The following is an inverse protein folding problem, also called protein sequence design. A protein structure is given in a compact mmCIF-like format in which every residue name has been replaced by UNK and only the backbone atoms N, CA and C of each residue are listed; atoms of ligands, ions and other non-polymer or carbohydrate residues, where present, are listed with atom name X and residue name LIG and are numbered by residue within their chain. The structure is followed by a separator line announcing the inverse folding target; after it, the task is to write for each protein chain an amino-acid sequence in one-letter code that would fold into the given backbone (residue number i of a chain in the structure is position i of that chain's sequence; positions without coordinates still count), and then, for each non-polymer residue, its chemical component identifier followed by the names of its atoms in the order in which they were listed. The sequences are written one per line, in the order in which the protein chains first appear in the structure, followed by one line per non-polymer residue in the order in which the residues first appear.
data_IF_391047220599
#
_entry.id   IF_391047220599
#
_cell.length_a   1.000
_cell.length_b   1.000
_cell.length_c   1.000
_cell.angle_alpha   90.00
_cell.angle_beta   90.00
_cell.angle_gamma   90.00
#
_symmetry.space_group_name_H-M   'P 1'
#
loop_
_entity.id
_entity.type
_entity.pdbx_description
1 polymer ?
#
# COMPACT_ATOMS: atom_id res chain seq x y z
N UNK A 1 34.10 26.19 26.73
CA UNK A 1 33.07 25.12 26.62
C UNK A 1 32.68 24.92 25.33
N UNK A 2 33.28 24.03 24.58
CA UNK A 2 32.10 23.48 22.84
C UNK A 2 31.66 22.81 23.18
N UNK A 3 30.26 23.62 22.77
CA UNK A 3 29.04 22.92 23.01
C UNK A 3 29.52 21.78 21.59
N UNK A 4 28.92 20.67 22.45
CA UNK A 4 28.75 19.21 21.02
C UNK A 4 27.04 19.54 21.07
N UNK A 5 26.78 19.76 19.47
CA UNK A 5 25.91 19.98 19.33
C UNK A 5 25.28 18.24 19.16
N UNK A 6 24.46 17.76 19.91
CA UNK A 6 24.01 15.99 19.70
C UNK A 6 23.83 15.90 18.46
N UNK A 7 24.51 15.25 17.51
CA UNK A 7 23.78 14.92 16.26
C UNK A 7 22.13 14.30 16.33
N UNK A 8 21.09 14.64 15.95
CA UNK A 8 19.86 13.84 15.79
C UNK A 8 20.13 12.66 15.92
N UNK A 9 19.80 11.48 16.90
CA UNK A 9 19.94 10.16 16.55
C UNK A 9 18.80 9.90 15.41
N UNK A 10 19.80 9.17 14.57
CA UNK A 10 19.11 8.46 13.12
C UNK A 10 18.16 6.90 13.83
N UNK A 11 18.34 7.01 14.82
CA UNK A 11 17.87 5.81 15.39
C UNK A 11 16.09 6.39 15.65
N UNK A 12 14.97 5.01 14.95
CA UNK A 12 13.46 5.60 14.97
C UNK A 12 12.99 5.68 16.58
N UNK A 13 11.90 6.33 16.59
CA UNK A 13 11.20 6.54 17.77
C UNK A 13 10.09 5.43 17.96
N UNK A 14 10.04 5.16 19.01
CA UNK A 14 9.01 3.77 19.23
C UNK A 14 7.75 4.47 20.27
N UNK A 15 7.11 3.58 20.08
CA UNK A 15 5.92 3.73 20.43
C UNK A 15 5.40 2.12 20.99
N UNK A 16 4.81 1.99 21.92
CA UNK A 16 4.34 0.36 22.55
C UNK A 16 3.23 0.68 23.10
N UNK A 17 1.95 -0.25 22.59
CA UNK A 17 1.07 -0.58 23.15
C UNK A 17 0.97 -1.86 24.47
N UNK A 18 -0.36 -2.07 25.37
CA UNK A 18 -0.44 -3.41 25.50
C UNK A 18 -2.13 -3.69 25.79
N UNK A 19 -2.45 -4.79 25.29
CA UNK A 19 -4.04 -4.64 25.28
C UNK A 19 -4.17 -4.96 26.77
N UNK A 20 -5.86 -4.89 27.18
CA UNK A 20 -5.62 -4.65 28.97
C UNK A 20 -5.96 -6.36 29.43
N UNK A 21 -5.81 -7.35 28.51
CA UNK A 21 -5.59 -8.31 28.97
C UNK A 21 -4.52 -8.90 29.05
N UNK A 22 -3.62 -8.16 28.42
CA UNK A 22 -2.08 -8.23 28.32
C UNK A 22 -1.75 -9.17 26.98
N UNK A 23 -2.97 -9.49 26.13
CA UNK A 23 -2.28 -10.28 25.24
C UNK A 23 -1.66 -10.38 23.82
N UNK A 24 -1.71 -8.89 23.83
CA UNK A 24 -1.28 -8.16 22.17
C UNK A 24 -0.21 -7.23 23.16
N UNK A 25 1.01 -7.47 22.94
CA UNK A 25 1.21 -5.85 22.89
C UNK A 25 2.49 -5.85 21.39
N UNK A 26 2.14 -4.49 20.78
CA UNK A 26 2.89 -4.03 20.07
C UNK A 26 3.86 -2.58 20.24
N UNK A 27 4.88 -2.97 19.06
CA UNK A 27 5.66 -1.77 19.34
C UNK A 27 6.07 -1.43 18.28
N UNK A 28 5.99 -0.16 17.64
CA UNK A 28 5.63 0.62 16.43
C UNK A 28 7.34 1.31 16.25
N UNK A 29 7.90 0.98 15.50
CA UNK A 29 9.44 1.88 15.16
C UNK A 29 8.68 2.78 13.66
N UNK A 30 9.00 3.71 14.26
CA UNK A 30 9.05 4.84 13.02
C UNK A 30 10.47 6.17 13.27
N UNK A 31 10.92 6.64 12.12
CA UNK A 31 12.07 7.97 11.86
C UNK A 31 11.13 9.00 12.46
N UNK A 32 10.10 9.42 11.99
CA UNK A 32 9.06 10.71 12.28
C UNK A 32 8.60 10.52 13.83
N UNK A 33 8.54 9.62 14.27
CA UNK A 33 8.06 9.01 15.44
C UNK A 33 6.16 8.56 15.40
N UNK A 34 5.70 8.41 16.16
CA UNK A 34 4.21 7.93 16.41
C UNK A 34 3.80 8.59 17.27
N UNK A 35 2.63 9.07 16.62
CA UNK A 35 1.45 10.33 16.85
C UNK A 35 0.63 9.47 17.30
N UNK A 36 -0.13 8.54 16.75
CA UNK A 36 -1.17 7.28 17.37
C UNK A 36 -0.95 6.44 18.60
N UNK A 37 -2.13 6.24 18.95
CA UNK A 37 -2.41 5.05 20.11
C UNK A 37 -1.93 3.90 19.36
N UNK A 38 -0.51 3.02 19.71
CA UNK A 38 -0.54 1.95 18.91
C UNK A 38 -1.73 0.71 18.74
N UNK A 39 -2.31 0.42 20.05
CA UNK A 39 -3.68 -0.45 20.11
C UNK A 39 -4.62 -0.22 19.03
N UNK A 40 -4.58 1.29 18.33
CA UNK A 40 -5.21 1.72 17.02
C UNK A 40 -4.78 1.41 15.63
N UNK A 41 -3.59 0.60 15.90
CA UNK A 41 -2.85 0.61 14.57
C UNK A 41 -3.91 -0.59 14.13
N UNK A 42 -4.07 -0.37 12.48
CA UNK A 42 -4.65 -1.39 11.89
C UNK A 42 -3.80 -3.12 11.86
N UNK A 43 -2.42 -2.95 12.37
CA UNK A 43 -1.88 -4.18 12.73
C UNK A 43 -2.44 -4.82 13.91
N UNK A 44 -2.52 -3.86 15.15
CA UNK A 44 -3.19 -4.70 17.02
C UNK A 44 -4.78 -4.84 16.38
N UNK A 45 -5.54 -3.83 15.66
CA UNK A 45 -6.87 -4.60 14.99
C UNK A 45 -6.55 -5.84 14.06
N UNK A 46 -6.09 -6.20 13.36
CA UNK A 46 -5.74 -7.43 12.55
C UNK A 46 -5.52 -8.70 13.77
N UNK A 47 -5.01 -8.38 15.01
CA UNK A 47 -5.31 -9.61 16.13
C UNK A 47 -6.45 -9.61 16.72
N UNK A 48 -7.20 -8.54 16.98
CA UNK A 48 -8.73 -8.93 17.53
C UNK A 48 -9.42 -9.35 16.65
N UNK A 49 -9.72 -9.07 15.18
CA UNK A 49 -10.84 -9.35 14.50
C UNK A 49 -10.43 -11.18 14.27
N UNK A 50 -9.33 -11.30 14.09
CA UNK A 50 -9.26 -12.82 14.34
C UNK A 50 -9.28 -13.98 15.79
N UNK A 51 -9.08 -13.21 16.65
CA UNK A 51 -9.62 -13.14 18.36
C UNK A 51 -11.04 -13.15 18.44
N UNK A 52 -11.88 -12.68 17.88
CA UNK A 52 -13.37 -13.24 18.04
C UNK A 52 -13.84 -13.95 17.54
N UNK A 53 -13.32 -14.92 16.41
CA UNK A 53 -13.68 -16.59 16.01
C UNK A 53 -12.52 -17.26 16.55
N UNK A 54 -11.27 -17.27 16.85
CA UNK A 54 -10.22 -17.92 17.19
C UNK A 54 -9.80 -17.39 18.83
N UNK A 55 -9.53 -18.77 19.69
CA UNK A 55 -8.67 -18.77 20.91
C UNK A 55 -6.90 -18.79 20.35
N UNK A 56 -6.70 -17.36 20.56
CA UNK A 56 -5.16 -16.61 19.84
C UNK A 56 -4.48 -16.71 21.02
N UNK A 57 -3.12 -17.14 21.00
CA UNK A 57 -2.42 -16.96 22.12
C UNK A 57 -1.99 -15.24 22.36
N UNK A 58 -1.29 -15.44 23.64
CA UNK A 58 -0.49 -13.93 23.80
C UNK A 58 0.68 -13.88 22.75
N UNK A 59 0.43 -12.55 22.04
CA UNK A 59 1.59 -12.42 21.07
C UNK A 59 2.17 -10.81 21.12
N UNK A 60 3.73 -10.71 20.61
CA UNK A 60 4.27 -9.39 20.63
C UNK A 60 4.46 -9.09 19.25
N UNK A 61 4.26 -8.38 18.57
CA UNK A 61 4.03 -7.82 17.57
C UNK A 61 5.18 -6.69 17.44
N UNK A 62 6.39 -6.85 16.36
CA UNK A 62 7.08 -5.24 15.98
C UNK A 62 6.69 -5.17 14.79
N UNK A 63 6.49 -3.77 14.86
CA UNK A 63 6.32 -3.03 13.56
C UNK A 63 7.17 -2.36 13.14
N UNK A 64 7.83 -2.27 11.99
CA UNK A 64 8.89 -0.96 11.72
C UNK A 64 8.41 -0.02 10.38
N UNK A 65 7.95 0.86 10.39
CA UNK A 65 7.39 1.94 9.38
C UNK A 65 8.32 2.37 8.65
N UNK A 66 8.69 1.99 7.79
CA UNK A 66 9.21 2.38 6.53
C UNK A 66 9.29 3.54 5.34
N UNK A 67 7.78 3.03 5.06
CA UNK A 67 6.98 3.83 4.21
C UNK A 67 6.41 4.91 4.29
N UNK A 68 6.11 5.87 3.43
CA UNK A 68 5.70 7.42 4.26
C UNK A 68 3.91 6.68 4.16
N UNK A 69 3.05 7.15 5.68
CA UNK A 69 1.65 7.37 5.78
C UNK A 69 0.85 8.59 5.52
N UNK A 70 0.08 8.39 4.88
CA UNK A 70 -0.79 8.79 4.37
C UNK A 70 -0.55 9.61 2.97
N UNK A 71 0.95 8.28 1.97
CA UNK A 71 0.81 9.07 1.03
C UNK A 71 0.48 8.40 -0.43
N UNK A 72 -1.15 7.55 0.18
CA UNK A 72 -1.85 6.98 -0.62
C UNK A 72 -1.26 5.66 -1.30
N UNK A 73 0.02 5.01 -0.74
CA UNK A 73 0.22 3.71 -0.93
C UNK A 73 -0.19 2.48 -0.21
N UNK A 74 -0.85 3.00 0.59
CA UNK A 74 -1.74 1.93 1.43
C UNK A 74 -1.14 0.95 2.24
N UNK A 75 0.16 1.69 3.08
CA UNK A 75 0.74 1.24 3.59
C UNK A 75 0.75 0.53 5.20
N UNK A 76 -0.31 1.26 5.82
CA UNK A 76 -1.31 1.09 6.92
C UNK A 76 -2.28 -0.18 6.56
N UNK A 77 -2.52 -0.28 5.29
CA UNK A 77 -3.34 -1.53 4.85
C UNK A 77 -2.96 -2.78 4.58
N UNK A 78 -1.41 -2.55 3.78
CA UNK A 78 -0.50 -3.71 4.61
C UNK A 78 0.16 -4.22 5.10
N UNK A 79 0.39 -3.06 6.32
CA UNK A 79 0.91 -3.95 7.37
C UNK A 79 0.19 -4.96 8.58
N UNK A 80 -1.47 -3.97 8.03
CA UNK A 80 -2.24 -5.53 8.30
C UNK A 80 -2.55 -6.18 7.85
N UNK A 81 -2.62 -6.40 6.67
CA UNK A 81 -2.96 -8.01 5.38
C UNK A 81 -1.72 -8.78 6.16
N UNK A 82 -0.68 -8.17 6.27
CA UNK A 82 0.60 -9.38 6.49
C UNK A 82 0.44 -9.36 7.94
N UNK A 83 -0.07 -8.71 8.82
CA UNK A 83 0.06 -9.30 10.20
C UNK A 83 -1.28 -10.30 10.03
N UNK A 84 -2.19 -10.65 9.37
CA UNK A 84 -3.35 -11.34 9.15
C UNK A 84 -2.91 -12.40 9.20
N UNK A 85 -1.93 -12.41 7.55
CA UNK A 85 -1.09 -13.81 7.02
C UNK A 85 -0.46 -14.36 8.30
N UNK A 86 0.87 -13.54 9.09
CA UNK A 86 1.11 -13.72 9.93
C UNK A 86 0.79 -14.99 11.20
N UNK A 87 -0.22 -14.10 11.64
CA UNK A 87 -0.87 -14.69 12.36
C UNK A 87 -1.66 -15.84 12.09
N UNK A 88 -1.97 -16.15 11.31
CA UNK A 88 -2.44 -17.08 10.37
C UNK A 88 -1.49 -18.45 10.58
N UNK A 89 -0.61 -18.03 10.30
CA UNK A 89 0.59 -18.93 10.24
C UNK A 89 0.95 -18.84 11.21
N UNK A 90 1.32 -18.40 12.11
CA UNK A 90 1.41 -18.41 13.45
C UNK A 90 0.94 -19.37 14.80
N UNK A 91 -0.22 -18.92 14.53
CA UNK A 91 -1.33 -19.98 14.91
C UNK A 91 -1.65 -20.62 14.72
N UNK A 92 -1.26 -21.32 13.31
CA UNK A 92 -1.93 -22.10 12.88
C UNK A 92 -3.68 -22.35 12.52
N UNK A 93 -4.01 -21.50 12.33
CA UNK A 93 -5.27 -21.07 11.65
C UNK A 93 -5.85 -21.43 10.63
N UNK A 94 -4.81 -21.98 9.82
CA UNK A 94 -5.12 -23.05 8.73
C UNK A 94 -6.46 -21.86 7.56
N UNK A 95 -6.45 -20.59 7.60
CA UNK A 95 -7.23 -20.19 6.97
C UNK A 95 -6.75 -19.69 5.65
N UNK A 96 -7.76 -19.87 4.44
CA UNK A 96 -7.32 -19.71 3.18
C UNK A 96 -6.76 -18.31 2.52
N UNK A 97 -6.30 -17.63 1.61
CA UNK A 97 -6.28 -16.23 1.51
C UNK A 97 -7.43 -16.19 1.08
N UNK A 98 -8.62 -16.56 0.61
CA UNK A 98 -10.20 -15.59 0.65
C UNK A 98 -11.10 -15.60 1.59
N UNK A 99 -10.27 -16.60 2.59
CA UNK A 99 -10.99 -16.15 4.22
C UNK A 99 -10.52 -15.42 4.68
N UNK A 100 -8.94 -15.45 4.73
CA UNK A 100 -8.13 -14.12 5.00
C UNK A 100 -8.96 -12.79 4.42
N UNK A 101 -8.82 -12.64 3.03
CA UNK A 101 -9.17 -11.54 2.45
C UNK A 101 -10.87 -10.98 2.78
N UNK A 102 -11.60 -11.73 3.44
CA UNK A 102 -12.74 -11.76 4.13
C UNK A 102 -12.63 -10.97 5.66
N UNK A 103 -11.43 -11.57 6.47
CA UNK A 103 -10.87 -10.52 7.70
C UNK A 103 -10.39 -9.29 7.40
N UNK A 104 -9.64 -8.75 6.07
CA UNK A 104 -8.93 -8.01 5.93
C UNK A 104 -10.40 -6.81 5.30
N UNK A 105 -10.99 -7.38 4.67
CA UNK A 105 -12.36 -6.38 4.53
C UNK A 105 -12.52 -5.25 5.04
N UNK A 106 -12.66 -6.28 6.58
CA UNK A 106 -13.34 -5.23 7.80
C UNK A 106 -12.31 -4.69 8.34
N UNK A 107 -11.14 -4.64 8.41
CA UNK A 107 -10.66 -3.58 9.17
C UNK A 107 -9.98 -2.54 7.87
N UNK A 108 -10.25 -2.72 6.39
CA UNK A 108 -10.26 -1.24 5.64
C UNK A 108 -10.23 -2.34 3.84
N UNK A 109 -11.21 -1.28 3.79
CA UNK A 109 -11.11 -1.53 2.05
C UNK A 109 -10.02 -2.09 0.95
N UNK A 110 -8.64 -1.31 1.09
CA UNK A 110 -7.69 -2.03 0.97
C UNK A 110 -6.76 -2.71 0.98
N UNK A 111 -7.30 -3.68 2.56
CA UNK A 111 -6.48 -4.45 3.44
C UNK A 111 -6.55 -5.73 2.31
N UNK A 112 -7.91 -6.23 1.92
CA UNK A 112 -7.82 -7.15 1.20
C UNK A 112 -7.28 -7.21 0.27
N UNK A 113 -6.98 -6.38 -0.92
CA UNK A 113 -6.15 -6.41 -1.78
C UNK A 113 -4.37 -6.78 -1.62
N UNK A 114 -3.84 -6.66 -0.28
CA UNK A 114 -3.14 -7.19 -0.02
C UNK A 114 -2.70 -8.49 1.20
N UNK A 115 -3.60 -8.94 0.91
CA UNK A 115 -4.12 -10.61 0.44
C UNK A 115 -3.66 -11.02 -0.46
N UNK A 116 -4.16 -10.60 -1.61
CA UNK A 116 -4.01 -11.38 -2.65
C UNK A 116 -2.31 -10.84 -3.24
N UNK A 117 -1.69 -9.33 -2.92
CA UNK A 117 -0.28 -9.12 -3.21
C UNK A 117 -0.41 -9.34 -4.85
N UNK A 118 -1.21 -8.96 -5.40
CA UNK A 118 -1.17 -9.14 -6.87
C UNK A 118 -2.16 -8.37 -7.67
N UNK A 119 -1.54 -7.87 -9.12
CA UNK A 119 -2.86 -6.97 -9.67
C UNK A 119 -3.95 -7.49 -9.89
N UNK A 120 -4.75 -6.51 -9.03
CA UNK A 120 -6.28 -6.45 -8.72
C UNK A 120 -7.06 -5.31 -9.60
N UNK A 121 -8.59 -5.55 -10.00
CA UNK A 121 -9.35 -4.39 -10.12
C UNK A 121 -10.42 -4.33 -8.59
N UNK A 122 -11.01 -3.32 -8.23
CA UNK A 122 -11.24 -3.14 -7.29
C UNK A 122 -12.89 -2.16 -7.66
N UNK A 123 -13.98 -3.27 -7.58
CA UNK A 123 -15.11 -2.84 -7.99
C UNK A 123 -15.83 -2.38 -6.23
N UNK A 124 -17.15 -1.60 -6.92
CA UNK A 124 -17.76 -1.13 -5.61
C UNK A 124 -17.16 0.24 -4.56
N UNK A 125 -16.31 0.05 -3.30
CA UNK A 125 -16.02 0.53 -2.71
C UNK A 125 -14.26 -0.13 -2.90
N UNK A 126 -13.96 -0.94 -3.03
CA UNK A 126 -12.46 -1.19 -3.79
C UNK A 126 -12.63 -2.86 -3.13
N UNK A 127 -13.77 -3.40 -2.17
CA UNK A 127 -13.63 -4.72 -1.74
C UNK A 127 -14.23 -5.93 -2.79
N UNK A 128 -14.56 -5.48 -3.94
CA UNK A 128 -14.85 -6.64 -5.22
C UNK A 128 -13.98 -6.84 -6.09
N UNK A 129 -12.80 -7.27 -5.07
CA UNK A 129 -11.74 -7.71 -5.87
C UNK A 129 -11.65 -8.72 -7.03
N UNK A 130 -11.06 -8.48 -7.93
CA UNK A 130 -10.93 -9.43 -9.13
C UNK A 130 -9.48 -9.33 -9.80
N UNK A 131 -8.77 -10.30 -10.19
CA UNK A 131 -7.74 -10.58 -11.00
C UNK A 131 -7.57 -9.80 -12.30
N UNK A 132 -6.37 -9.10 -12.26
CA UNK A 132 -6.17 -8.59 -13.73
C UNK A 132 -4.68 -8.47 -13.75
N UNK A 133 -4.10 -9.41 -14.72
CA UNK A 133 -2.61 -9.37 -15.09
C UNK A 133 -2.60 -8.41 -16.30
N UNK A 134 -1.68 -7.16 -15.74
CA UNK A 134 -0.78 -6.53 -16.86
C UNK A 134 0.03 -7.13 -17.39
N UNK A 135 0.12 -6.83 -18.13
CA UNK A 135 1.18 -7.36 -19.85
C UNK A 135 2.08 -6.71 -19.48
N UNK A 136 3.34 -6.95 -19.70
CA UNK A 136 4.53 -6.37 -20.02
C UNK A 136 5.44 -5.10 -18.76
N UNK A 137 4.71 -5.15 -17.81
CA UNK A 137 4.99 -4.55 -16.38
C UNK A 137 5.99 -5.35 -15.66
N UNK A 138 7.04 -4.87 -14.94
CA UNK A 138 7.70 -5.59 -14.25
C UNK A 138 7.67 -4.84 -12.95
N UNK A 139 7.27 -5.49 -12.28
CA UNK A 139 6.30 -5.60 -10.68
C UNK A 139 7.45 -5.51 -9.52
N UNK A 140 8.66 -6.25 -10.34
CA UNK A 140 9.75 -6.17 -9.52
C UNK A 140 9.51 -7.85 -8.23
N UNK A 141 10.62 -8.30 -8.15
CA UNK A 141 10.39 -9.55 -7.26
C UNK A 141 9.97 -8.48 -5.69
N UNK A 142 9.22 -8.98 -4.97
CA UNK A 142 8.60 -8.53 -3.57
C UNK A 142 9.77 -9.18 -2.83
N UNK A 143 10.59 -8.41 -2.15
CA UNK A 143 11.41 -9.60 -1.25
C UNK A 143 11.29 -10.36 0.11
N UNK A 144 9.76 -10.14 -0.34
CA UNK A 144 9.01 -11.16 0.88
C UNK A 144 8.54 -12.54 -0.15
N UNK A 145 8.66 -12.88 -1.12
CA UNK A 145 8.29 -14.01 -1.81
C UNK A 145 9.35 -14.30 -1.95
N UNK A 146 10.85 -14.14 -1.76
CA UNK A 146 11.98 -15.00 -1.58
C UNK A 146 11.66 -15.91 -0.30
N UNK A 147 11.16 -14.91 0.52
CA UNK A 147 11.12 -15.88 1.74
C UNK A 147 10.56 -16.90 1.74
N UNK A 148 9.38 -16.96 1.61
CA UNK A 148 7.90 -18.02 0.88
C UNK A 148 8.40 -18.68 -0.31
N UNK A 149 9.14 -18.65 -1.08
CA UNK A 149 9.61 -19.48 -2.25
C UNK A 149 10.71 -20.70 -1.98
N UNK A 150 11.20 -20.27 -0.39
CA UNK A 150 12.43 -21.62 -0.18
C UNK A 150 11.26 -23.01 0.53
N UNK A 151 9.90 -22.77 0.17
CA UNK A 151 9.18 -24.15 0.54
C UNK A 151 8.71 -25.05 -0.74
N UNK A 152 8.85 -24.18 -1.95
CA UNK A 152 8.77 -24.97 -3.14
C UNK A 152 9.11 -24.79 -4.10
N UNK A 153 9.94 -25.93 -4.99
CA UNK A 153 10.67 -26.17 -5.76
C UNK A 153 9.99 -26.04 -7.27
N UNK A 154 9.87 -25.18 -7.53
CA UNK A 154 9.94 -25.74 -9.78
C UNK A 154 9.94 -24.79 -10.35
N UNK A 155 11.17 -24.43 -10.86
CA UNK A 155 11.31 -24.11 -12.49
C UNK A 155 10.61 -22.53 -12.39
N UNK A 156 11.35 -21.81 -12.49
CA UNK A 156 11.28 -19.73 -12.74
C UNK A 156 11.19 -19.88 -14.50
N UNK A 157 10.08 -20.02 -14.82
CA UNK A 157 9.75 -19.55 -16.39
C UNK A 157 10.57 -18.34 -16.65
N UNK A 158 11.53 -18.29 -17.60
CA UNK A 158 12.19 -17.18 -17.94
C UNK A 158 11.30 -16.00 -18.06
N UNK A 159 11.01 -15.38 -17.00
CA UNK A 159 10.25 -13.89 -17.53
C UNK A 159 10.89 -13.12 -18.45
N UNK A 160 9.76 -13.51 -19.89
CA UNK A 160 10.57 -12.05 -20.80
C UNK A 160 10.54 -10.93 -19.64
N UNK A 161 12.06 -10.12 -20.28
CA UNK A 161 12.46 -8.94 -19.55
C UNK A 161 11.16 -7.74 -19.50
N UNK A 162 10.68 -7.47 -18.78
CA UNK A 162 9.87 -6.65 -18.85
C UNK A 162 10.34 -5.44 -19.35
N UNK A 163 8.79 -4.78 -20.61
CA UNK A 163 9.37 -3.73 -21.39
C UNK A 163 9.54 -2.25 -20.69
N UNK A 164 8.75 -2.22 -19.30
CA UNK A 164 8.58 -1.49 -18.46
C UNK A 164 9.15 -1.46 -17.27
N UNK A 165 9.44 -0.32 -17.00
CA UNK A 165 9.94 0.74 -15.33
C UNK A 165 9.29 0.92 -14.57
N UNK A 166 8.78 0.83 -13.05
CA UNK A 166 7.90 1.66 -12.86
C UNK A 166 8.80 2.33 -11.56
N UNK A 167 8.76 3.88 -11.76
CA UNK A 167 9.31 4.57 -9.89
C UNK A 167 8.01 5.25 -9.27
N UNK A 168 8.27 4.81 -8.60
CA UNK A 168 7.51 5.65 -7.43
C UNK A 168 8.03 6.86 -6.63
N UNK A 169 7.34 8.05 -6.70
CA UNK A 169 7.79 9.11 -5.71
C UNK A 169 6.77 9.52 -4.89
N UNK A 170 7.63 10.00 -3.51
CA UNK A 170 6.66 10.77 -2.49
C UNK A 170 7.36 12.13 -2.36
N UNK A 171 6.26 12.86 -2.53
CA UNK A 171 6.61 14.35 -2.39
C UNK A 171 6.82 14.43 -0.51
N UNK A 172 7.82 15.07 -0.43
CA UNK A 172 7.86 15.72 0.77
C UNK A 172 7.14 16.60 1.51
N UNK A 173 6.96 16.92 2.68
CA UNK A 173 6.18 17.80 2.84
C UNK A 173 4.69 18.41 2.50
N UNK A 174 3.96 17.50 1.65
CA UNK A 174 2.89 17.43 1.27
C UNK A 174 2.35 16.30 1.96
N UNK A 175 1.33 16.54 2.48
CA UNK A 175 0.53 15.84 2.67
C UNK A 175 -1.02 15.81 2.73
N UNK A 176 -1.66 14.81 2.18
CA UNK A 176 -3.16 15.04 1.38
C UNK A 176 -3.76 13.84 2.30
N UNK A 177 -5.27 14.78 2.60
CA UNK A 177 -6.56 13.96 3.63
C UNK A 177 -7.19 13.21 2.65
N UNK A 178 -7.21 11.89 2.80
CA UNK A 178 -7.57 10.96 1.87
C UNK A 178 -9.47 11.34 1.97
N UNK A 179 -10.03 11.82 3.40
CA UNK A 179 -11.14 12.19 3.53
C UNK A 179 -11.51 13.73 2.82
N UNK A 180 -10.84 14.76 2.47
CA UNK A 180 -10.80 15.73 1.27
C UNK A 180 -10.54 15.59 0.58
N UNK A 181 -9.55 14.22 0.06
CA UNK A 181 -9.49 13.78 -1.30
C UNK A 181 -11.67 13.75 -1.80
N UNK A 182 -11.50 12.86 -0.89
CA UNK A 182 -13.30 12.14 -1.06
C UNK A 182 -14.03 13.08 -1.42
N UNK A 183 -13.77 14.07 -0.40
CA UNK A 183 -15.22 15.01 -0.29
C UNK A 183 -15.05 16.00 -1.68
N UNK A 184 -13.78 16.12 -2.40
CA UNK A 184 -13.96 17.00 -3.64
C UNK A 184 -14.01 16.53 -5.03
N UNK A 185 -14.38 14.98 -5.19
CA UNK A 185 -14.48 14.23 -5.92
C UNK A 185 -15.98 14.51 -6.78
N UNK A 186 -16.35 14.25 -7.84
CA UNK A 186 -17.21 14.34 -8.38
C UNK A 186 -17.60 12.77 -9.26
N UNK A 187 -18.41 12.15 -8.90
CA UNK A 187 -18.51 10.55 -8.95
C UNK A 187 -18.69 10.65 -10.97
N UNK A 188 -18.17 10.55 -11.75
CA UNK A 188 -18.32 10.34 -13.03
C UNK A 188 -18.16 9.15 -13.69
N UNK A 189 -19.27 8.37 -14.42
CA UNK A 189 -18.65 7.62 -15.32
C UNK A 189 -17.55 8.08 -16.56
N UNK A 190 -16.45 6.62 -16.36
CA UNK A 190 -15.31 7.18 -17.55
C UNK A 190 -16.11 7.18 -18.96
N UNK A 191 -15.63 7.94 -19.83
CA UNK A 191 -15.93 7.55 -21.44
C UNK A 191 -15.51 6.39 -22.09
N UNK A 192 -14.54 5.62 -21.16
CA UNK A 192 -13.45 4.24 -21.89
C UNK A 192 -13.77 3.47 -20.26
N UNK A 193 -14.30 2.26 -20.34
CA UNK A 193 -14.09 1.69 -19.14
C UNK A 193 -12.60 1.36 -18.87
N UNK A 194 -13.03 0.81 -17.47
CA UNK A 194 -11.42 0.94 -16.78
C UNK A 194 -11.12 -0.31 -17.48
N UNK A 195 -11.21 -1.59 -17.67
CA UNK A 195 -10.65 -2.60 -18.77
C UNK A 195 -10.61 -2.48 -20.19
N UNK A 196 -11.33 -1.85 -20.28
CA UNK A 196 -10.88 -1.22 -21.84
C UNK A 196 -9.72 -0.33 -21.88
N UNK A 197 -9.53 0.42 -20.95
CA UNK A 197 -8.73 1.34 -21.15
C UNK A 197 -7.11 0.66 -20.60
N UNK A 198 -7.65 -0.12 -19.74
CA UNK A 198 -6.04 -0.98 -19.37
C UNK A 198 -5.27 -2.14 -20.46
N UNK A 199 -6.56 -2.16 -21.23
CA UNK A 199 -6.18 -3.39 -22.17
C UNK A 199 -5.62 -2.34 -23.18
N UNK A 200 -5.31 -1.54 -23.70
CA UNK A 200 -4.40 -0.49 -24.33
C UNK A 200 -3.17 -0.61 -24.44
N UNK A 201 -2.05 -0.13 -25.48
CA UNK A 201 -0.39 0.03 -25.02
C UNK A 201 -0.81 0.99 -23.87
N UNK A 202 0.29 0.96 -23.21
CA UNK A 202 1.10 1.52 -22.12
C UNK A 202 1.11 3.17 -22.28
N UNK A 203 1.13 3.10 -23.44
CA UNK A 203 1.44 5.10 -24.21
C UNK A 203 0.86 5.52 -24.40
N UNK A 204 -0.74 4.95 -24.63
CA UNK A 204 -2.03 5.82 -24.91
C UNK A 204 -2.57 5.39 -23.10
N UNK A 205 -2.26 4.97 -22.39
CA UNK A 205 -2.93 5.29 -21.19
C UNK A 205 -2.88 6.77 -20.64
N UNK A 206 -2.01 7.48 -21.06
CA UNK A 206 -2.44 8.58 -20.63
C UNK A 206 -3.50 9.81 -21.60
N UNK A 207 -3.98 9.48 -22.17
CA UNK A 207 -5.24 9.58 -22.89
C UNK A 207 -6.60 8.76 -22.16
N UNK A 208 -6.45 8.13 -21.45
CA UNK A 208 -7.53 7.16 -21.19
C UNK A 208 -7.90 6.91 -19.67
N UNK A 209 -6.67 6.94 -19.35
CA UNK A 209 -6.58 6.25 -18.19
C UNK A 209 -6.14 7.28 -17.06
N UNK A 210 -7.34 8.12 -15.93
CA UNK A 210 -7.31 8.89 -15.44
C UNK A 210 -7.42 8.73 -13.69
N UNK A 211 -6.78 9.26 -12.74
CA UNK A 211 -6.98 9.40 -11.73
C UNK A 211 -7.95 10.24 -11.25
N UNK A 212 -9.10 9.89 -10.81
CA UNK A 212 -10.29 11.03 -10.58
C UNK A 212 -9.59 11.67 -9.14
N UNK A 213 -9.17 11.92 -8.31
CA UNK A 213 -8.52 12.77 -6.96
C UNK A 213 -8.01 13.48 -7.31
N UNK A 214 -6.52 13.92 -8.88
CA UNK A 214 -6.20 14.32 -9.76
C UNK A 214 -6.65 15.80 -9.27
N UNK A 215 -8.04 15.54 -9.87
CA UNK A 215 -8.36 16.97 -10.44
C UNK A 215 -8.42 17.86 -8.66
N UNK A 216 -8.96 17.46 -7.77
CA UNK A 216 -9.33 17.99 -6.62
C UNK A 216 -7.79 18.51 -5.39
N UNK A 217 -7.31 17.41 -5.52
CA UNK A 217 -6.01 17.56 -5.11
C UNK A 217 -5.13 18.30 -5.80
N UNK A 218 -4.85 18.43 -7.11
CA UNK A 218 -4.08 19.42 -8.02
C UNK A 218 -4.10 20.45 -8.17
N UNK A 219 -5.53 21.17 -7.50
CA UNK A 219 -6.01 22.29 -7.00
C UNK A 219 -5.51 22.83 -5.88
N UNK A 220 -5.41 22.10 -4.97
CA UNK A 220 -5.29 22.33 -3.43
C UNK A 220 -3.56 22.47 -3.33
N UNK A 221 -2.87 21.45 -4.05
CA UNK A 221 -1.52 21.09 -4.33
C UNK A 221 -0.67 21.20 -5.93
N UNK A 222 -0.98 22.34 -6.57
CA UNK A 222 -0.15 22.35 -7.58
C UNK A 222 0.92 22.16 -7.69
N UNK A 223 1.80 22.07 -7.10
CA UNK A 223 3.43 21.47 -6.74
C UNK A 223 3.02 19.44 -7.17
N UNK A 224 2.12 19.05 -6.54
CA UNK A 224 2.04 17.39 -7.67
C UNK A 224 1.70 17.56 -9.10
N UNK A 225 1.09 18.65 -9.48
CA UNK A 225 0.90 18.60 -10.77
C UNK A 225 2.01 19.18 -11.69
N UNK A 226 3.45 19.82 -11.05
CA UNK A 226 4.47 20.35 -11.66
C UNK A 226 5.09 19.35 -11.26
N UNK A 227 4.79 18.30 -10.68
CA UNK A 227 5.82 16.78 -10.52
C UNK A 227 5.34 16.01 -11.58
N UNK A 228 4.13 15.51 -11.89
CA UNK A 228 3.41 15.28 -12.36
C UNK A 228 4.22 15.47 -14.24
N UNK A 229 3.95 16.50 -14.57
CA UNK A 229 4.50 17.17 -15.77
C UNK A 229 6.01 16.54 -15.81
N UNK A 230 6.79 17.17 -15.07
CA UNK A 230 8.07 16.56 -15.27
C UNK A 230 8.50 15.05 -14.71
N UNK A 231 7.76 14.61 -14.44
CA UNK A 231 7.82 13.11 -14.94
C UNK A 231 7.74 12.32 -16.32
N UNK A 232 6.36 13.11 -17.17
CA UNK A 232 6.31 13.37 -18.46
C UNK A 232 7.44 13.93 -19.12
N UNK A 233 7.85 14.98 -18.54
CA UNK A 233 8.98 15.78 -19.21
C UNK A 233 10.39 14.76 -19.47
N UNK A 234 10.91 14.03 -18.48
CA UNK A 234 11.91 12.99 -18.19
C UNK A 234 11.37 11.72 -19.09
N UNK A 235 10.49 11.58 -20.14
CA UNK A 235 10.27 10.43 -20.76
C UNK A 235 8.95 9.34 -20.19
N UNK A 236 8.68 9.57 -19.06
CA UNK A 236 7.48 8.49 -18.51
C UNK A 236 6.82 8.98 -19.70
N UNK A 237 6.22 7.37 -20.09
CA UNK A 237 5.06 6.96 -21.50
C UNK A 237 3.94 7.16 -20.18
N UNK A 238 4.01 7.15 -19.03
CA UNK A 238 2.55 6.99 -18.23
C UNK A 238 2.92 7.55 -16.55
N UNK A 239 2.40 8.47 -16.42
CA UNK A 239 2.71 8.94 -14.93
C UNK A 239 0.91 9.36 -14.37
N UNK A 240 0.84 9.13 -13.10
CA UNK A 240 -0.24 9.14 -12.49
C UNK A 240 0.14 9.54 -10.71
N UNK A 241 -0.85 10.12 -10.24
CA UNK A 241 -1.09 9.78 -8.74
C UNK A 241 -1.39 8.49 -8.10
N UNK A 242 -1.00 8.23 -7.06
CA UNK A 242 -1.56 7.16 -6.38
C UNK A 242 -2.50 7.12 -5.50
N UNK A 243 -3.48 6.34 -5.76
CA UNK A 243 -4.96 6.86 -4.84
C UNK A 243 -5.17 8.14 -4.47
N UNK A 244 -5.32 8.23 -3.49
CA UNK A 244 -5.86 10.22 -2.76
C UNK A 244 -4.78 10.70 -2.68
N UNK A 245 -3.36 10.77 -3.15
CA UNK A 245 -2.26 11.06 -2.77
C UNK A 245 -1.02 10.82 -1.40
N UNK A 246 -0.15 11.49 -1.51
CA UNK A 246 0.52 12.73 -2.24
C UNK A 246 1.61 11.56 -3.39
N UNK A 247 1.64 10.83 -2.72
CA UNK A 247 2.77 9.70 -3.73
C UNK A 247 2.31 9.89 -5.37
N UNK A 248 3.32 9.86 -6.30
CA UNK A 248 3.02 9.73 -7.90
C UNK A 248 3.64 8.50 -8.58
N UNK A 249 3.44 7.99 -9.39
CA UNK A 249 4.43 6.61 -9.75
C UNK A 249 4.10 7.09 -11.46
N UNK A 250 5.40 6.46 -12.11
CA UNK A 250 5.44 6.62 -13.47
C UNK A 250 6.12 5.30 -13.90
N UNK A 251 5.76 5.53 -15.30
CA UNK A 251 6.30 4.09 -16.16
C UNK A 251 6.91 4.69 -17.18
N UNK A 252 8.00 3.88 -17.47
CA UNK A 252 9.27 4.43 -18.28
C UNK A 252 9.92 3.26 -19.13
N UNK A 253 9.49 3.30 -20.00
CA UNK A 253 10.42 2.21 -21.30
C UNK A 253 11.42 2.30 -20.74
N UNK A 254 12.08 0.72 -20.72
CA UNK A 254 13.27 0.30 -20.31
C UNK A 254 14.38 -0.14 -22.18
#
# INVERSE_FOLDING_TARGET
VFGVEAEESDAPKIAQGISEDGKLMITIARAEGVDWDPMKDLTAKAYYILAEDFKLPPVKIFLEKTSPVGAGLGGGSADAAFALKMLNELCELGLSEEQLAVYAARLGSDCAFFIYNRPMIGEGRGEVLSEYPVSGLDYGQNPADEVFECAKGESAQESMAAAYEITVLTPEGIAVSTADAYRGIKPQLPEIPLKEALAKPVEDWKDCLFNDFETTVFDKHPELAAIKRSLYDSGAVYASMSGSGSALFAIYRK
#
